data_IF_357233983549
#
_entry.id   IF_357233983549
#
_cell.length_a   1.000
_cell.length_b   1.000
_cell.length_c   1.000
_cell.angle_alpha   90.00
_cell.angle_beta   90.00
_cell.angle_gamma   90.00
#
_symmetry.space_group_name_H-M   'P 1'
#
loop_
_entity.id
_entity.type
_entity.pdbx_description
1 polymer ?
#
# COMPACT_ATOMS: atom_id res chain seq x y z
N UNK A 1 10.24 -12.06 -16.96
CA UNK A 1 10.55 -10.77 -17.02
C UNK A 1 10.85 -9.82 -15.63
N UNK A 2 11.52 -8.54 -15.79
CA UNK A 2 11.60 -7.50 -14.77
C UNK A 2 10.55 -6.47 -15.06
N UNK A 3 9.71 -6.01 -14.15
CA UNK A 3 8.68 -4.98 -14.12
C UNK A 3 8.63 -4.43 -13.13
N UNK A 4 8.23 -2.97 -12.93
CA UNK A 4 8.17 -1.98 -12.29
C UNK A 4 6.49 -1.70 -11.80
N UNK A 5 6.41 -2.03 -10.82
CA UNK A 5 5.02 -1.43 -9.82
C UNK A 5 4.71 -1.04 -9.03
N UNK A 6 3.76 -0.14 -9.14
CA UNK A 6 3.30 0.99 -8.28
C UNK A 6 2.19 0.95 -7.42
N UNK A 7 1.76 0.17 -6.11
CA UNK A 7 0.25 -0.31 -6.06
C UNK A 7 -0.52 0.32 -5.31
N UNK A 8 0.23 1.37 -4.62
CA UNK A 8 -0.56 2.19 -3.78
C UNK A 8 -0.84 3.90 -4.28
N UNK A 9 -1.65 4.00 -4.63
CA UNK A 9 -1.81 5.56 -5.69
C UNK A 9 -3.21 5.65 -4.70
N UNK A 10 -3.90 6.91 -5.24
CA UNK A 10 -5.33 7.28 -4.99
C UNK A 10 -5.76 7.75 -6.02
N UNK A 11 -7.05 7.67 -6.21
CA UNK A 11 -8.10 8.40 -6.92
C UNK A 11 -8.82 9.43 -6.73
N UNK A 12 -9.29 10.50 -7.73
CA UNK A 12 -10.08 11.32 -6.91
C UNK A 12 -11.40 11.56 -5.72
N UNK A 13 -11.69 10.29 -5.22
CA UNK A 13 -12.24 9.74 -4.34
C UNK A 13 -11.49 9.98 -3.03
N UNK A 14 -10.67 10.07 -2.88
CA UNK A 14 -9.41 9.85 -1.66
C UNK A 14 -8.86 11.41 -1.49
N UNK A 15 -9.29 11.76 -0.26
CA UNK A 15 -8.77 13.16 0.32
C UNK A 15 -7.84 12.61 1.16
N UNK A 16 -5.90 14.01 0.78
CA UNK A 16 -6.16 15.05 -0.14
C UNK A 16 -6.48 15.49 -1.53
N UNK A 17 -6.71 14.42 -2.16
CA UNK A 17 -6.61 13.98 -4.02
C UNK A 17 -6.92 15.81 -4.20
N UNK A 18 -6.33 16.77 -4.62
CA UNK A 18 -6.69 18.24 -5.43
C UNK A 18 -6.81 18.12 -6.93
N UNK A 19 -6.25 17.12 -7.61
CA UNK A 19 -6.21 17.35 -8.72
C UNK A 19 -7.07 16.28 -9.94
N UNK A 20 -7.42 16.33 -10.64
CA UNK A 20 -8.37 15.31 -11.13
C UNK A 20 -7.15 14.34 -12.00
N UNK A 21 -7.83 12.92 -11.06
CA UNK A 21 -7.16 11.95 -11.72
C UNK A 21 -7.92 11.18 -12.62
N UNK A 22 -7.22 10.55 -13.74
CA UNK A 22 -8.19 9.30 -14.94
C UNK A 22 -7.49 8.02 -14.74
N UNK A 23 -7.53 7.05 -15.05
CA UNK A 23 -7.36 6.08 -15.47
C UNK A 23 -6.18 6.00 -16.42
N UNK A 24 -6.62 7.26 -17.76
CA UNK A 24 -6.14 7.32 -18.91
C UNK A 24 -4.33 8.34 -18.61
N UNK A 25 -4.36 8.80 -17.71
CA UNK A 25 -3.60 10.19 -17.30
C UNK A 25 -2.69 9.01 -16.61
N UNK A 26 -3.04 8.59 -15.90
CA UNK A 26 -2.32 7.65 -14.86
C UNK A 26 -1.22 6.56 -15.85
N UNK A 27 -1.90 5.80 -16.75
CA UNK A 27 -1.50 4.99 -17.84
C UNK A 27 -0.53 6.29 -18.33
N UNK A 28 -0.78 7.44 -19.25
CA UNK A 28 0.37 7.99 -19.67
C UNK A 28 1.36 8.32 -19.03
N UNK A 29 1.63 8.89 -17.48
CA UNK A 29 2.30 9.19 -16.61
C UNK A 29 2.95 7.73 -15.99
N UNK A 30 2.55 6.68 -16.32
CA UNK A 30 3.00 5.53 -16.00
C UNK A 30 4.27 4.78 -16.94
N UNK A 31 3.80 5.34 -18.30
CA UNK A 31 4.70 4.81 -19.10
C UNK A 31 5.76 5.85 -19.27
N UNK A 32 5.61 7.48 -18.99
CA UNK A 32 6.90 8.51 -19.42
C UNK A 32 7.69 7.88 -17.77
N UNK A 33 7.08 7.29 -17.25
CA UNK A 33 8.12 6.92 -15.62
C UNK A 33 8.75 5.17 -15.95
N UNK A 34 8.11 4.68 -16.91
CA UNK A 34 8.76 3.37 -16.96
C UNK A 34 8.22 2.42 -15.69
N UNK A 35 6.47 2.52 -15.43
CA UNK A 35 6.23 1.65 -14.73
C UNK A 35 5.15 0.63 -15.85
N UNK A 36 5.25 -0.49 -15.40
CA UNK A 36 4.46 -1.36 -16.23
C UNK A 36 2.86 -1.61 -15.55
N UNK A 37 3.74 -1.69 -14.24
CA UNK A 37 1.70 -1.64 -13.56
C UNK A 37 1.57 -1.24 -12.60
N UNK A 38 0.19 -0.49 -12.07
CA UNK A 38 -0.16 0.26 -11.54
C UNK A 38 -1.30 -0.51 -10.51
N UNK A 39 -1.35 0.12 -9.41
CA UNK A 39 -2.86 -0.65 -8.45
C UNK A 39 -3.83 0.83 -9.03
N UNK A 40 -5.18 0.32 -9.14
CA UNK A 40 -6.09 1.52 -9.58
C UNK A 40 -6.45 2.59 -8.31
N UNK A 41 -5.87 1.78 -7.20
CA UNK A 41 -6.28 2.51 -5.39
C UNK A 41 -7.60 2.29 -5.96
N UNK A 42 -8.25 2.96 -4.33
CA UNK A 42 -9.68 3.03 -3.88
C UNK A 42 -10.54 2.24 -4.94
N UNK A 43 -10.22 0.88 -5.22
CA UNK A 43 -11.67 0.16 -6.02
C UNK A 43 -12.83 -0.45 -5.18
N UNK A 44 -12.80 0.04 -4.06
CA UNK A 44 -14.17 -0.24 -3.57
C UNK A 44 -15.03 1.09 -3.71
N UNK A 45 -14.73 2.17 -4.25
CA UNK A 45 -15.37 3.04 -4.14
C UNK A 45 -16.42 2.98 -5.41
N UNK A 46 -17.90 3.08 -5.50
CA UNK A 46 -18.40 2.49 -6.78
C UNK A 46 -18.40 3.35 -8.32
N UNK A 47 -18.12 4.54 -8.26
CA UNK A 47 -17.89 5.33 -9.29
C UNK A 47 -16.36 5.05 -9.32
N UNK A 48 -15.46 5.00 -9.02
CA UNK A 48 -14.40 4.64 -9.05
C UNK A 48 -13.84 2.96 -10.04
N UNK A 49 -14.61 2.45 -9.67
CA UNK A 49 -15.25 0.82 -9.78
C UNK A 49 -15.83 0.58 -11.03
N UNK A 50 -16.54 1.81 -11.58
CA UNK A 50 -17.28 1.47 -12.22
C UNK A 50 -16.13 2.44 -13.97
N UNK A 51 -15.64 3.33 -13.97
CA UNK A 51 -14.57 3.58 -14.47
C UNK A 51 -13.19 2.65 -15.06
N UNK A 52 -13.20 1.49 -13.87
CA UNK A 52 -11.75 0.57 -13.89
C UNK A 52 -12.89 -0.50 -14.84
N UNK A 53 -14.11 -0.88 -14.51
CA UNK A 53 -15.20 -1.75 -15.50
C UNK A 53 -14.88 -1.20 -16.83
N UNK A 54 -14.23 -0.55 -17.15
CA UNK A 54 -14.35 0.41 -18.32
C UNK A 54 -12.87 -0.01 -19.33
N UNK A 55 -12.33 -0.45 -18.63
CA UNK A 55 -10.93 -0.92 -19.01
C UNK A 55 -10.82 -1.90 -19.56
N UNK A 56 -10.28 -2.55 -20.95
CA UNK A 56 -10.11 -4.18 -21.07
C UNK A 56 -9.60 -5.09 -20.03
N UNK A 57 -10.31 -6.01 -19.78
CA UNK A 57 -10.11 -7.21 -18.80
C UNK A 57 -8.92 -7.71 -19.21
N UNK A 58 -8.01 -8.40 -19.07
CA UNK A 58 -6.84 -9.22 -19.91
C UNK A 58 -6.74 -10.18 -19.12
N UNK A 59 -7.46 -10.62 -18.12
CA UNK A 59 -7.47 -11.66 -16.96
C UNK A 59 -8.29 -11.23 -15.91
N UNK A 60 -8.39 -12.32 -15.28
CA UNK A 60 -9.15 -12.02 -13.68
C UNK A 60 -8.21 -11.03 -12.62
N UNK A 61 -8.81 -10.11 -12.50
CA UNK A 61 -8.41 -8.94 -11.27
C UNK A 61 -7.12 -7.74 -11.98
N UNK A 62 -7.30 -8.02 -13.64
CA UNK A 62 -5.89 -7.66 -14.23
C UNK A 62 -6.51 -6.88 -15.39
N UNK A 63 -6.90 -5.52 -15.53
CA UNK A 63 -6.65 -4.51 -16.69
C UNK A 63 -5.77 -3.71 -17.11
N UNK A 64 -6.11 -3.44 -18.82
CA UNK A 64 -4.98 -3.10 -20.06
C UNK A 64 -5.78 -1.66 -19.77
N UNK A 65 -4.86 -0.54 -19.66
CA UNK A 65 -5.03 0.69 -20.72
C UNK A 65 -3.75 0.83 -21.33
N UNK A 66 -3.85 0.96 -22.84
CA UNK A 66 -2.63 1.06 -23.48
C UNK A 66 -1.83 -0.11 -23.36
N UNK A 67 -0.32 0.54 -22.56
CA UNK A 67 0.02 -0.42 -21.98
C UNK A 67 0.73 -0.74 -20.79
N UNK A 68 -0.50 0.34 -19.55
CA UNK A 68 -0.41 0.13 -18.49
C UNK A 68 -1.45 -0.87 -18.24
N UNK A 69 -1.18 -1.55 -17.10
CA UNK A 69 -1.61 -2.85 -16.30
C UNK A 69 -1.92 -2.14 -14.97
N UNK A 70 -3.36 -2.56 -15.03
CA UNK A 70 -4.19 -2.01 -13.02
C UNK A 70 -4.31 -3.24 -12.83
N UNK A 71 -3.87 -3.58 -11.37
CA UNK A 71 -4.35 -4.16 -10.57
C UNK A 71 -5.36 -3.64 -9.45
N UNK A 72 -6.15 -4.47 -9.45
CA UNK A 72 -7.30 -3.98 -8.33
C UNK A 72 -6.92 -3.79 -6.54
N UNK A 73 -6.91 -2.46 -6.27
CA UNK A 73 -5.74 -2.07 -4.60
C UNK A 73 -7.21 -1.30 -4.04
N UNK A 74 -6.45 -1.28 -2.59
CA UNK A 74 -7.57 0.02 -1.98
C UNK A 74 -6.99 0.17 -0.60
N UNK A 75 -6.61 1.36 -0.10
CA UNK A 75 -6.16 1.51 1.25
C UNK A 75 -7.00 1.73 2.21
N UNK A 76 -7.86 0.94 3.31
CA UNK A 76 -8.42 0.83 4.32
C UNK A 76 -7.69 1.41 5.36
N UNK A 77 -8.78 2.29 6.14
CA UNK A 77 -8.15 2.96 7.89
C UNK A 77 -8.83 1.84 8.72
N UNK A 78 -8.72 1.09 9.45
CA UNK A 78 -9.41 0.85 10.60
C UNK A 78 -9.51 1.24 12.44
N UNK A 79 -10.32 1.00 13.25
CA UNK A 79 -10.65 1.66 14.16
C UNK A 79 -9.25 2.05 15.08
N UNK A 80 -8.24 1.22 14.74
CA UNK A 80 -6.99 1.45 15.88
C UNK A 80 -6.44 2.50 14.68
N UNK A 81 -6.94 3.23 14.05
CA UNK A 81 -6.08 4.35 13.02
C UNK A 81 -4.97 3.38 12.23
N UNK A 82 -4.72 2.55 11.65
CA UNK A 82 -3.90 1.90 10.79
C UNK A 82 -4.29 2.14 9.73
N UNK A 83 -3.75 2.16 8.47
CA UNK A 83 -3.48 2.01 7.16
C UNK A 83 -2.94 0.12 6.68
N UNK A 84 -3.93 -0.44 5.75
CA UNK A 84 -3.78 -1.63 5.40
C UNK A 84 -4.15 -1.41 3.94
N UNK A 85 -3.04 -1.80 3.35
CA UNK A 85 -3.22 -2.05 1.62
C UNK A 85 -3.88 -3.52 1.18
N UNK A 86 -4.20 -3.32 0.22
CA UNK A 86 -5.36 -4.68 -0.12
C UNK A 86 -5.48 -4.95 -1.36
N UNK A 87 -4.83 -6.02 -2.41
CA UNK A 87 -5.38 -6.18 -3.18
C UNK A 87 -6.52 -7.75 -3.38
N UNK A 88 -7.35 -7.25 -4.72
CA UNK A 88 -8.06 -8.41 -5.10
C UNK A 88 -8.21 -9.05 -6.08
N UNK A 89 -8.37 -10.28 -6.00
CA UNK A 89 -8.29 -11.39 -7.24
C UNK A 89 -8.80 -10.78 -8.36
N UNK A 90 -10.47 -10.35 -7.74
CA UNK A 90 -11.56 -10.13 -9.04
C UNK A 90 -12.68 -8.64 -8.29
N UNK A 91 -13.27 -8.36 -9.77
CA UNK A 91 -14.74 -7.51 -9.15
C UNK A 91 -15.57 -8.42 -8.36
N UNK A 92 -15.64 -9.55 -8.38
CA UNK A 92 -16.56 -10.34 -7.48
C UNK A 92 -16.19 -10.41 -6.09
N UNK A 93 -14.72 -10.69 -5.73
CA UNK A 93 -14.19 -10.67 -4.27
C UNK A 93 -14.40 -8.87 -3.58
N UNK A 94 -14.42 -8.04 -4.56
CA UNK A 94 -14.55 -6.79 -4.24
C UNK A 94 -16.21 -6.74 -3.97
N UNK A 95 -17.39 -6.67 -4.34
CA UNK A 95 -18.73 -7.13 -3.97
C UNK A 95 -18.76 -8.03 -2.70
N UNK A 96 -18.03 -9.44 -2.61
CA UNK A 96 -17.88 -9.85 -1.24
C UNK A 96 -17.60 -9.49 -0.27
N UNK A 97 -16.07 -8.71 -0.26
CA UNK A 97 -15.82 -7.81 0.91
C UNK A 97 -16.55 -6.82 0.97
N UNK A 98 -17.54 -5.06 -0.08
CA UNK A 98 -17.98 -4.73 0.10
C UNK A 98 -19.52 -5.19 1.12
N UNK A 99 -20.26 -6.09 0.52
CA UNK A 99 -21.48 -6.78 1.53
C UNK A 99 -20.66 -7.02 2.77
N UNK A 100 -20.24 -8.05 2.93
CA UNK A 100 -19.32 -8.16 4.36
C UNK A 100 -18.66 -7.11 5.46
N UNK A 101 -18.40 -6.01 4.72
CA UNK A 101 -17.89 -4.53 5.44
C UNK A 101 -19.06 -3.16 5.76
N UNK A 102 -20.02 -3.66 5.19
CA UNK A 102 -20.91 -2.29 5.09
C UNK A 102 -21.85 -2.08 6.20
N UNK A 103 -21.82 -3.05 7.11
CA UNK A 103 -22.26 -2.74 8.52
C UNK A 103 -21.08 -2.06 9.48
N UNK A 104 -19.84 -2.03 9.16
CA UNK A 104 -18.81 -1.73 9.79
C UNK A 104 -18.02 0.05 9.20
N UNK A 105 -18.79 0.42 8.21
CA UNK A 105 -18.69 1.23 7.31
C UNK A 105 -19.72 2.24 7.16
N UNK A 106 -19.95 3.80 7.61
CA UNK A 106 -20.96 4.36 6.74
C UNK A 106 -20.56 4.86 5.58
N UNK A 107 -19.49 4.82 5.14
CA UNK A 107 -18.84 5.80 4.19
C UNK A 107 -17.98 4.83 3.04
N UNK A 108 -18.09 3.81 2.64
CA UNK A 108 -17.32 2.40 2.43
C UNK A 108 -17.97 2.95 0.68
N UNK A 109 -19.03 3.76 0.37
CA UNK A 109 -19.41 4.14 -0.72
C UNK A 109 -19.18 5.52 -1.34
N UNK A 110 -18.61 6.66 -0.39
CA UNK A 110 -18.45 7.72 -0.62
C UNK A 110 -17.07 7.76 -0.41
N UNK A 111 -15.93 7.44 0.40
CA UNK A 111 -14.63 7.38 0.26
C UNK A 111 -13.46 6.57 -0.84
N UNK A 112 -12.98 6.79 -1.16
CA UNK A 112 -11.61 6.19 -1.68
C UNK A 112 -10.97 5.72 -0.80
N UNK A 113 -10.80 6.13 -0.25
CA UNK A 113 -9.97 5.36 1.38
C UNK A 113 -11.35 5.23 2.46
N UNK A 114 -12.06 4.06 2.38
CA UNK A 114 -12.72 4.42 3.80
C UNK A 114 -12.33 4.32 5.12
N UNK A 115 -13.09 4.10 5.91
CA UNK A 115 -12.62 3.59 7.40
C UNK A 115 -13.84 2.66 7.57
N UNK A 116 -13.02 1.64 8.62
CA UNK A 116 -13.80 0.54 8.95
C UNK A 116 -13.63 0.44 10.35
N UNK A 117 -15.02 0.33 11.33
CA UNK A 117 -14.64 0.18 12.89
C UNK A 117 -15.01 -1.25 13.55
N UNK A 118 -13.48 -1.33 12.64
CA UNK A 118 -13.14 -3.11 12.89
C UNK A 118 -11.81 -2.83 13.48
N UNK A 119 -10.85 -4.10 14.53
CA UNK A 119 -10.08 -3.88 14.67
C UNK A 119 -9.39 -4.87 12.91
N UNK A 120 -7.68 -4.44 13.01
CA UNK A 120 -6.81 -4.82 12.20
C UNK A 120 -6.66 -6.42 11.85
N UNK A 121 -6.77 -6.64 12.95
CA UNK A 121 -7.50 -8.87 13.45
C UNK A 121 -8.60 -8.91 12.35
N UNK A 122 -9.38 -8.29 12.61
CA UNK A 122 -11.05 -8.58 11.86
C UNK A 122 -10.63 -8.06 10.47
N UNK A 123 -9.54 -6.67 9.88
CA UNK A 123 -10.09 -6.82 8.66
C UNK A 123 -9.15 -8.16 8.08
N UNK A 124 -8.16 -8.43 8.70
CA UNK A 124 -7.14 -9.60 7.96
C UNK A 124 -8.06 -11.08 7.52
N UNK A 125 -9.29 -10.69 8.69
CA UNK A 125 -9.86 -12.52 8.79
C UNK A 125 -10.67 -11.59 7.16
N UNK A 126 -11.41 -10.90 7.28
CA UNK A 126 -12.27 -10.31 5.99
C UNK A 126 -11.37 -10.15 4.59
N UNK A 127 -10.37 -10.04 4.62
CA UNK A 127 -9.75 -9.81 3.24
C UNK A 127 -9.06 -11.53 3.24
N UNK A 128 -9.01 -12.62 4.23
CA UNK A 128 -8.87 -13.92 3.61
C UNK A 128 -9.75 -14.24 3.20
N UNK A 129 -11.14 -14.06 4.03
CA UNK A 129 -12.01 -14.21 3.58
C UNK A 129 -12.88 -14.30 1.97
N UNK A 130 -12.09 -13.46 1.68
CA UNK A 130 -12.96 -12.58 -0.22
C UNK A 130 -11.63 -12.89 -0.72
N UNK A 131 -10.59 -13.99 -0.12
CA UNK A 131 -9.04 -13.96 -1.06
C UNK A 131 -8.20 -12.89 -1.47
N UNK A 132 -8.77 -11.99 -0.87
CA UNK A 132 -7.84 -10.41 -0.87
C UNK A 132 -6.01 -10.35 -0.03
N UNK A 133 -5.37 -10.33 -1.05
CA UNK A 133 -4.22 -10.08 -0.09
C UNK A 133 -4.23 -8.87 0.50
N UNK A 134 -3.36 -8.69 1.72
CA UNK A 134 -3.26 -7.46 2.91
C UNK A 134 -1.92 -7.58 3.50
N UNK A 135 -1.68 -6.42 4.21
CA UNK A 135 -0.57 -6.22 4.29
C UNK A 135 -0.58 -4.66 4.47
N UNK A 136 -0.19 -4.58 5.93
CA UNK A 136 0.32 -2.98 6.58
C UNK A 136 1.04 -1.93 5.57
N UNK A 137 0.25 -1.12 4.94
CA UNK A 137 0.34 0.70 4.44
C UNK A 137 1.14 1.08 5.28
N UNK A 138 2.59 1.33 4.33
CA UNK A 138 3.71 2.59 5.64
C UNK A 138 4.28 2.11 5.96
N UNK A 139 4.35 0.91 6.55
CA UNK A 139 4.68 0.13 8.33
C UNK A 139 5.22 1.15 8.85
N UNK A 140 6.20 1.66 8.87
CA UNK A 140 6.48 2.88 9.46
C UNK A 140 6.45 4.14 9.47
N UNK A 141 5.28 4.89 8.94
CA UNK A 141 4.50 6.19 8.95
C UNK A 141 4.28 6.25 10.76
N UNK A 142 4.56 7.72 11.17
CA UNK A 142 4.75 7.97 12.50
C UNK A 142 3.23 8.30 13.50
N UNK A 143 2.38 7.66 12.17
CA UNK A 143 0.85 7.94 12.14
C UNK A 143 -0.42 7.39 12.28
N UNK A 144 0.38 6.35 11.13
CA UNK A 144 -1.17 5.54 10.68
C UNK A 144 -0.08 4.57 9.99
N UNK A 145 0.92 4.13 10.29
CA UNK A 145 1.81 2.93 10.39
C UNK A 145 1.53 1.86 12.09
N UNK A 146 1.39 0.76 11.10
CA UNK A 146 1.67 -0.34 12.20
C UNK A 146 2.57 0.09 13.60
N UNK A 147 3.93 0.27 13.58
CA UNK A 147 4.24 0.31 14.49
C UNK A 147 4.84 1.68 14.75
N UNK A 148 3.74 2.66 15.07
CA UNK A 148 3.04 3.92 15.57
C UNK A 148 2.48 3.43 16.96
N UNK A 149 1.56 2.34 16.69
CA UNK A 149 0.86 2.09 17.23
C UNK A 149 0.91 0.60 18.38
N UNK A 150 1.88 -0.39 17.25
CA UNK A 150 1.72 -1.85 18.10
C UNK A 150 3.72 -2.23 18.03
N UNK A 151 4.28 -2.85 19.16
CA UNK A 151 5.43 -3.62 18.93
C UNK A 151 5.87 -4.82 18.09
N UNK A 152 4.68 -5.07 17.38
CA UNK A 152 4.76 -6.13 16.72
C UNK A 152 3.83 -6.44 15.83
N UNK A 153 3.86 -7.37 14.71
CA UNK A 153 2.92 -7.48 13.63
C UNK A 153 1.87 -8.46 14.65
N UNK A 154 2.27 -9.57 14.96
CA UNK A 154 1.61 -10.44 16.07
C UNK A 154 0.72 -9.74 17.11
N UNK A 155 1.01 -8.56 17.50
CA UNK A 155 0.46 -7.87 18.62
C UNK A 155 -0.78 -7.09 17.95
N UNK A 156 -0.46 -6.63 16.57
CA UNK A 156 -1.56 -6.02 15.80
C UNK A 156 -2.83 -7.40 15.04
N UNK A 157 -1.76 -7.93 14.33
CA UNK A 157 -2.98 -8.96 13.40
C UNK A 157 -3.07 -10.38 14.29
N UNK A 158 -2.50 -10.29 15.41
CA UNK A 158 -3.15 -11.71 16.45
C UNK A 158 -2.71 -12.91 15.93
N UNK A 159 -3.87 -13.41 16.10
CA UNK A 159 -4.15 -15.32 14.87
C UNK A 159 -4.29 -15.27 13.72
N UNK A 160 -4.25 -13.34 12.65
CA UNK A 160 -4.35 -13.60 11.46
C UNK A 160 -3.02 -13.04 10.80
N UNK A 161 -1.58 -12.92 11.76
CA UNK A 161 -0.44 -12.79 11.07
C UNK A 161 0.43 -13.18 10.14
N UNK A 162 -0.37 -14.68 10.71
CA UNK A 162 0.06 -15.74 9.64
C UNK A 162 -0.29 -15.42 8.02
N UNK A 163 -1.48 -14.50 7.76
CA UNK A 163 -2.07 -14.26 6.52
C UNK A 163 -1.41 -12.89 5.77
N UNK A 164 -0.90 -12.27 6.81
CA UNK A 164 -0.10 -10.95 6.62
C UNK A 164 0.87 -11.30 5.19
N UNK A 165 0.89 -11.13 4.30
CA UNK A 165 1.26 -11.26 2.89
C UNK A 165 2.56 -10.56 2.39
N UNK A 166 2.61 -9.16 2.51
CA UNK A 166 3.61 -7.92 2.55
C UNK A 166 3.82 -7.25 3.48
N UNK A 167 4.39 -6.65 3.63
CA UNK A 167 5.09 -4.97 4.33
C UNK A 167 5.33 -4.19 3.54
N UNK A 168 4.50 -2.98 3.25
CA UNK A 168 4.78 -1.70 2.65
C UNK A 168 5.63 -1.03 3.90
N UNK A 169 6.84 -0.21 2.83
CA UNK A 169 7.74 0.39 3.67
C UNK A 169 7.34 1.75 4.53
N UNK A 170 7.27 2.40 2.65
CA UNK A 170 6.80 3.31 2.77
C UNK A 170 7.69 4.64 2.62
N UNK A 171 7.88 5.96 3.05
CA UNK A 171 8.95 6.99 2.27
C UNK A 171 9.73 7.11 3.44
N UNK A 172 9.56 7.15 4.65
CA UNK A 172 10.32 7.41 5.89
C UNK A 172 11.23 6.04 5.58
N UNK A 173 11.24 4.80 5.14
CA UNK A 173 11.91 3.84 5.56
C UNK A 173 12.64 3.20 3.84
N UNK A 174 13.45 2.04 4.24
CA UNK A 174 14.03 1.41 3.29
C UNK A 174 13.94 -0.27 3.78
N UNK A 175 14.91 -1.13 3.02
CA UNK A 175 14.51 -2.22 2.87
C UNK A 175 16.10 -2.66 3.84
N UNK A 176 16.89 -1.72 4.37
CA UNK A 176 18.15 -1.75 4.95
C UNK A 176 17.74 -2.11 6.69
N UNK A 177 16.30 -1.16 7.29
CA UNK A 177 16.30 -0.87 7.94
C UNK A 177 15.39 -1.54 8.97
N UNK A 178 14.30 -2.19 7.49
CA UNK A 178 12.88 -3.33 7.57
C UNK A 178 13.91 -4.53 8.05
N UNK A 179 14.81 -4.87 7.28
CA UNK A 179 16.37 -6.18 7.44
C UNK A 179 16.60 -6.37 9.01
N UNK A 180 16.36 -5.29 9.40
CA UNK A 180 16.94 -5.33 11.48
C UNK A 180 15.79 -5.76 12.29
N UNK A 181 14.18 -6.09 12.14
CA UNK A 181 13.39 -6.27 12.50
C UNK A 181 13.07 -8.07 11.97
N UNK A 182 13.04 -8.75 12.70
CA UNK A 182 13.21 -10.33 12.36
C UNK A 182 11.68 -10.70 12.57
N UNK A 183 11.01 -10.23 12.95
CA UNK A 183 9.35 -10.98 11.92
C UNK A 183 8.84 -10.51 11.08
N UNK A 184 10.36 -9.35 10.24
CA UNK A 184 9.45 -8.96 9.10
C UNK A 184 10.11 -9.87 7.92
N UNK A 185 11.05 -10.54 8.00
CA UNK A 185 12.18 -11.24 6.92
C UNK A 185 11.37 -12.79 5.78
N UNK A 186 10.05 -12.70 6.85
CA UNK A 186 8.87 -14.02 5.98
C UNK A 186 8.28 -13.24 5.08
N UNK A 187 8.12 -11.97 5.04
CA UNK A 187 7.26 -10.86 4.62
C UNK A 187 8.19 -10.66 3.15
N UNK A 188 7.21 -10.05 2.04
CA UNK A 188 7.69 -9.42 0.87
C UNK A 188 7.75 -8.01 1.31
N UNK A 189 8.58 -7.10 0.78
CA UNK A 189 8.57 -5.82 1.38
C UNK A 189 8.52 -4.91 -0.33
N UNK A 190 7.25 -3.89 0.28
CA UNK A 190 6.79 -2.95 -1.12
C UNK A 190 7.21 -2.24 -0.84
N UNK A 191 7.31 -1.28 -2.02
CA UNK A 191 7.75 0.08 -1.94
C UNK A 191 7.17 0.49 -2.74
N UNK A 192 5.71 1.52 -2.22
CA UNK A 192 5.06 2.41 -3.54
C UNK A 192 4.89 3.87 -3.25
N UNK A 193 4.56 4.90 -3.93
CA UNK A 193 4.22 6.13 -3.77
C UNK A 193 3.60 6.64 -2.89
N UNK A 194 2.42 6.26 -2.64
CA UNK A 194 1.38 6.79 -1.80
C UNK A 194 1.03 7.72 -2.18
N UNK A 195 0.63 8.19 -3.87
CA UNK A 195 0.56 9.31 -4.66
C UNK A 195 -1.29 9.39 -4.52
N UNK A 196 -1.40 10.85 -4.08
CA UNK A 196 -2.58 11.78 -4.06
C UNK A 196 -2.55 12.58 -5.57
N UNK A 197 -1.95 12.38 -6.11
CA UNK A 197 -1.31 13.23 -7.60
C UNK A 197 -0.51 12.22 -8.59
N UNK A 198 -1.46 12.71 -10.28
CA UNK A 198 -1.02 11.45 -11.14
C UNK A 198 0.38 12.12 -11.75
N UNK A 199 0.67 13.03 -11.70
CA UNK A 199 2.39 13.74 -11.82
C UNK A 199 3.58 13.11 -11.97
N UNK A 200 4.11 12.93 -12.61
CA UNK A 200 5.01 11.84 -12.78
C UNK A 200 6.45 11.58 -11.90
N UNK A 201 6.63 12.95 -10.93
CA UNK A 201 7.42 13.28 -10.12
C UNK A 201 6.82 13.03 -9.06
N UNK A 202 4.97 12.18 -8.67
CA UNK A 202 4.39 11.76 -7.80
C UNK A 202 4.92 10.50 -7.95
N UNK A 203 3.63 9.98 -8.92
CA UNK A 203 3.43 8.93 -9.19
C UNK A 203 5.01 7.96 -9.12
N UNK A 204 5.07 6.68 -9.27
CA UNK A 204 6.59 6.03 -9.07
C UNK A 204 7.34 6.59 -8.40
N UNK A 205 7.25 7.62 -7.79
CA UNK A 205 8.37 8.17 -7.06
C UNK A 205 9.32 7.37 -6.13
N UNK A 206 8.19 6.08 -5.91
CA UNK A 206 8.93 4.82 -4.83
C UNK A 206 7.88 3.82 -5.75
N UNK A 207 8.90 2.73 -6.27
CA UNK A 207 8.18 1.35 -7.14
C UNK A 207 9.16 0.00 -6.46
N UNK A 208 7.88 -0.77 -7.06
CA UNK A 208 8.80 -2.28 -6.50
C UNK A 208 9.28 -2.96 -8.15
N UNK A 209 10.51 -3.60 -7.89
CA UNK A 209 10.55 -4.12 -9.48
C UNK A 209 10.42 -6.09 -8.88
N UNK A 210 9.63 -6.63 -9.82
CA UNK A 210 9.34 -8.31 -9.84
C UNK A 210 9.76 -8.47 -10.98
N UNK A 211 10.16 -10.23 -10.13
CA UNK A 211 10.62 -11.26 -11.58
C UNK A 211 9.39 -12.12 -11.41
N UNK A 212 8.71 -11.71 -12.61
CA UNK A 212 7.46 -12.48 -13.05
C UNK A 212 7.26 -13.01 -14.49
N UNK A 213 6.59 -13.71 -15.07
CA UNK A 213 6.20 -14.39 -16.02
C UNK A 213 5.28 -13.95 -17.49
N UNK A 214 4.22 -13.31 -16.80
CA UNK A 214 3.22 -12.82 -17.29
C UNK A 214 2.52 -11.29 -16.35
N UNK A 215 2.22 -10.74 -16.89
CA UNK A 215 1.47 -9.39 -16.65
C UNK A 215 0.03 -9.32 -15.80
N UNK A 216 0.11 -10.47 -14.53
CA UNK A 216 -1.48 -10.85 -14.03
C UNK A 216 -1.44 -10.19 -12.51
N UNK A 217 -2.10 -10.69 -12.60
CA UNK A 217 -2.78 -10.36 -10.40
C UNK A 217 -1.95 -11.82 -10.27
N UNK A 218 -2.23 -13.11 -10.88
CA UNK A 218 -1.77 -14.32 -10.30
C UNK A 218 -0.13 -14.02 -10.14
N UNK A 219 0.29 -13.43 -11.53
CA UNK A 219 2.18 -13.49 -11.11
C UNK A 219 2.33 -12.93 -9.90
N UNK A 220 1.55 -11.67 -9.78
CA UNK A 220 1.83 -10.64 -8.95
C UNK A 220 2.03 -10.97 -7.44
N UNK A 221 0.61 -12.17 -7.15
CA UNK A 221 0.25 -12.92 -6.14
C UNK A 221 1.63 -13.80 -5.78
N UNK A 222 2.44 -14.54 -6.85
CA UNK A 222 2.89 -15.79 -6.80
C UNK A 222 4.38 -14.56 -5.81
N UNK A 223 4.87 -13.63 -6.73
CA UNK A 223 5.73 -12.94 -6.56
C UNK A 223 5.96 -12.47 -5.09
N UNK A 224 4.78 -12.03 -5.00
CA UNK A 224 4.01 -11.47 -3.00
C UNK A 224 4.62 -12.38 -2.25
N UNK A 225 3.79 -13.55 -2.57
CA UNK A 225 4.43 -14.90 -1.89
C UNK A 225 5.27 -15.30 -1.92
N UNK A 226 6.20 -15.08 -2.58
CA UNK A 226 7.32 -16.13 -2.95
C UNK A 226 7.48 -17.52 -3.40
N UNK A 227 6.17 -17.57 -3.90
CA UNK A 227 6.56 -18.79 -4.83
C UNK A 227 6.67 -19.11 -6.36
N UNK A 228 6.86 -20.14 -6.33
CA UNK A 228 7.17 -20.80 -7.94
C UNK A 228 8.25 -19.56 -8.50
N UNK A 229 9.10 -19.15 -7.62
CA UNK A 229 10.50 -18.49 -7.94
C UNK A 229 10.11 -17.38 -8.72
N UNK A 230 9.18 -16.91 -8.47
CA UNK A 230 8.71 -15.49 -8.57
C UNK A 230 8.90 -14.22 -7.05
N UNK A 231 9.12 -13.45 -7.19
CA UNK A 231 10.06 -12.76 -6.49
C UNK A 231 9.72 -11.09 -6.65
N UNK A 232 9.79 -10.30 -5.65
CA UNK A 232 10.11 -9.03 -5.72
C UNK A 232 11.75 -9.13 -5.57
N UNK A 233 12.64 -8.14 -6.66
CA UNK A 233 13.85 -7.83 -7.33
C UNK A 233 14.34 -6.79 -6.48
N UNK A 234 14.21 -5.94 -6.59
CA UNK A 234 14.25 -4.19 -6.19
C UNK A 234 13.27 -3.08 -5.09
N UNK A 235 13.43 -2.81 -4.25
CA UNK A 235 12.83 -2.02 -3.93
C UNK A 235 13.44 -0.36 -4.10
N UNK A 236 12.55 0.56 -4.80
CA UNK A 236 12.87 1.85 -5.73
C UNK A 236 12.88 2.89 -4.46
N UNK A 237 12.83 3.64 -4.09
CA UNK A 237 13.00 4.85 -3.18
C UNK A 237 14.20 5.66 -3.11
N UNK A 238 13.62 6.78 -2.49
CA UNK A 238 14.60 7.74 -1.96
C UNK A 238 15.34 7.71 -0.80
N UNK A 239 16.17 7.57 -0.31
CA UNK A 239 16.82 7.59 0.48
C UNK A 239 15.93 8.14 1.93
N UNK A 240 16.17 7.35 2.96
CA UNK A 240 15.15 7.85 4.25
C UNK A 240 15.79 9.25 4.77
N UNK A 241 17.09 9.12 5.08
CA UNK A 241 17.98 10.68 5.63
C UNK A 241 17.19 11.43 4.75
N UNK A 242 16.64 11.66 4.42
CA UNK A 242 16.41 12.96 3.15
C UNK A 242 14.91 13.43 3.65
N UNK A 243 14.08 12.26 4.16
CA UNK A 243 12.90 12.34 4.71
C UNK A 243 12.51 12.82 6.25
N UNK A 244 11.47 14.07 6.16
CA UNK A 244 11.42 14.80 7.53
C UNK A 244 11.25 14.44 8.22
N UNK A 245 11.11 12.50 8.57
CA UNK A 245 10.22 11.69 9.52
C UNK A 245 11.58 11.18 10.26
N UNK A 246 12.97 10.75 9.04
CA UNK A 246 13.86 10.33 9.83
C UNK A 246 14.69 10.43 11.04
N UNK A 247 14.22 12.14 11.60
CA UNK A 247 15.33 12.49 12.96
C UNK A 247 14.34 12.50 13.73
N UNK A 248 14.42 12.55 14.80
CA UNK A 248 13.59 12.46 16.11
C UNK A 248 13.31 13.98 16.56
N UNK A 249 12.01 14.19 16.81
CA UNK A 249 12.09 15.82 16.37
C UNK A 249 11.31 15.71 18.24
N UNK A 250 11.38 17.36 18.95
CA UNK A 250 10.65 17.03 20.15
C UNK A 250 9.04 17.42 19.94
N UNK A 251 8.23 16.51 20.69
CA UNK A 251 6.81 16.69 20.90
C UNK A 251 6.58 18.04 21.01
N UNK A 252 6.66 18.76 21.64
CA UNK A 252 6.43 20.00 21.98
C UNK A 252 7.02 21.31 21.04
N UNK A 253 8.02 21.43 20.57
CA UNK A 253 8.25 22.42 20.17
C UNK A 253 9.16 22.24 18.56
N UNK A 254 8.71 20.86 18.35
CA UNK A 254 8.85 20.07 16.73
C UNK A 254 10.72 20.43 16.66
N UNK A 255 11.63 20.87 17.31
CA UNK A 255 12.99 20.84 16.78
C UNK A 255 13.67 19.33 16.49
N UNK A 256 14.31 19.16 15.28
CA UNK A 256 14.37 18.39 14.94
C UNK A 256 16.31 17.74 15.31
N UNK A 257 16.35 16.42 16.29
CA UNK A 257 17.74 16.06 16.41
C UNK A 257 18.41 14.83 15.68
N UNK A 258 19.12 14.96 15.06
CA UNK A 258 19.97 13.43 14.93
C UNK A 258 19.39 12.27 16.18
N UNK A 259 19.33 10.65 16.08
CA UNK A 259 19.26 9.75 17.69
C UNK A 259 20.38 10.09 17.44
N UNK A 260 21.58 10.85 17.28
CA UNK A 260 23.03 10.97 18.56
C UNK A 260 22.82 11.12 19.56
N UNK A 261 22.12 13.01 18.58
CA UNK A 261 22.28 14.06 20.09
C UNK A 261 20.88 14.20 20.75
N UNK A 262 19.57 13.12 19.91
CA UNK A 262 18.93 12.87 21.29
C UNK A 262 19.00 11.54 22.73
N UNK A 263 20.23 10.61 22.34
CA UNK A 263 20.40 10.20 23.03
C UNK A 263 21.34 10.88 23.88
N UNK A 264 22.43 11.72 23.78
CA UNK A 264 23.16 12.52 24.35
C UNK A 264 22.35 13.59 25.50
N UNK A 265 21.06 13.64 25.21
CA UNK A 265 20.29 14.71 25.29
C UNK A 265 19.40 13.83 26.52
N UNK A 266 19.68 12.47 26.77
CA UNK A 266 18.50 11.70 27.41
C UNK A 266 17.07 11.63 26.53
N UNK A 267 16.98 12.05 25.21
CA UNK A 267 15.71 12.31 24.99
C UNK A 267 14.86 13.48 25.75
N UNK A 268 15.62 14.61 25.74
CA UNK A 268 15.13 15.35 26.47
C UNK A 268 15.57 16.56 25.66
N UNK A 269 14.69 17.62 25.35
CA UNK A 269 14.65 18.84 24.70
C UNK A 269 14.49 20.35 25.66
N UNK A 270 15.95 20.60 25.75
CA UNK A 270 16.06 21.94 26.12
C UNK A 270 15.47 23.18 25.73
#
# INVERSE_FOLDING_TARGET
MIVNADFHIHSPYSKPTQHPVSLKQLSTNASIKGLDILGTGDCLHPQWLNQIKTLEQIDEGTFCFDQTIFLLTVEIETNDGIHHLLFFPSISCIHDFIERTSSFSPNIDEKGRPHLDISSEHLAFLAKSTDALIGPAHLFDANKGLYSKYPTLSSCYKQMTPYIAFAELGLGTNTYHADKIGELHHLTYLTNSDTHNPHPIRLGRQFTQFQITDLTFSEIKKAILRNQGKKSVLNVGFPPEEGKYFSSACTHCHKRYTVSDAEQKNWICH
#
